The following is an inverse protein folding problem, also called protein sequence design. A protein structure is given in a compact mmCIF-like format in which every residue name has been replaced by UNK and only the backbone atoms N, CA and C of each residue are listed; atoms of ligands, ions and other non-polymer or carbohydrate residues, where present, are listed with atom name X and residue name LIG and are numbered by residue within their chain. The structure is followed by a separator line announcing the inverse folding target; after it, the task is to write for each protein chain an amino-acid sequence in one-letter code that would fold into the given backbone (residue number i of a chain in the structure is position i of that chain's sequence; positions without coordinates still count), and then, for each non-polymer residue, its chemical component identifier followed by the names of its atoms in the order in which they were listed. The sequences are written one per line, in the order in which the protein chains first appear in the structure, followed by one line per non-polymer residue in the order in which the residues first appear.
data_IF_146683854279
#
_entry.id   IF_146683854279
#
_cell.length_a   1.000
_cell.length_b   1.000
_cell.length_c   1.000
_cell.angle_alpha   90.00
_cell.angle_beta   90.00
_cell.angle_gamma   90.00
#
_symmetry.space_group_name_H-M   'P 1'
#
loop_
_entity.id
_entity.type
_entity.pdbx_description
1 polymer ?
#
# COMPACT_ATOMS: atom_id res chain seq x y z
N UNK A 1 8.56 1.43 -17.05
CA UNK A 1 7.81 2.54 -16.60
C UNK A 1 6.55 1.96 -16.59
N UNK A 2 6.52 2.38 -15.34
CA UNK A 2 4.99 1.37 -15.45
C UNK A 2 3.74 2.09 -15.54
N UNK A 3 2.15 1.74 -15.44
CA UNK A 3 1.18 2.36 -16.14
C UNK A 3 0.58 2.61 -15.04
N UNK A 4 1.44 3.14 -13.74
CA UNK A 4 0.65 3.12 -12.11
C UNK A 4 0.27 4.30 -11.79
N UNK A 5 0.08 5.58 -11.94
CA UNK A 5 -0.22 6.56 -11.69
C UNK A 5 -1.53 6.81 -12.71
N UNK A 6 -2.15 6.30 -13.24
CA UNK A 6 -3.33 7.35 -14.20
C UNK A 6 -4.59 6.41 -14.34
N UNK A 7 -5.26 5.53 -13.44
CA UNK A 7 -6.46 5.01 -13.85
C UNK A 7 -7.61 4.75 -12.11
N UNK A 8 -7.22 6.11 -11.24
CA UNK A 8 -8.27 6.82 -10.91
C UNK A 8 -9.82 6.72 -11.45
N UNK A 9 -9.93 7.35 -12.45
CA UNK A 9 -11.60 7.33 -13.71
C UNK A 9 -10.91 5.99 -14.87
N UNK A 10 -12.32 5.51 -14.92
CA UNK A 10 -12.41 4.60 -16.09
C UNK A 10 -11.96 5.17 -17.04
N UNK A 11 -11.15 4.98 -17.96
CA UNK A 11 -10.66 5.49 -19.11
C UNK A 11 -10.87 4.62 -20.55
N UNK A 12 -11.25 5.37 -22.06
CA UNK A 12 -11.87 4.49 -23.05
C UNK A 12 -10.73 3.96 -23.68
N UNK A 13 -10.82 3.08 -24.60
CA UNK A 13 -9.58 2.21 -25.33
C UNK A 13 -8.75 4.15 -26.06
N UNK A 14 -9.24 4.84 -26.64
CA UNK A 14 -8.82 5.66 -27.51
C UNK A 14 -7.96 6.66 -26.58
N UNK A 15 -8.29 6.93 -25.22
CA UNK A 15 -7.23 7.67 -24.46
C UNK A 15 -6.43 6.96 -24.60
N UNK A 16 -6.87 5.72 -24.01
CA UNK A 16 -4.96 5.10 -23.42
C UNK A 16 -4.39 5.02 -24.59
N UNK A 17 -4.68 4.06 -26.02
CA UNK A 17 -4.00 4.40 -26.74
C UNK A 17 -2.98 5.52 -26.94
N UNK A 18 -3.84 6.94 -27.36
CA UNK A 18 -2.70 8.24 -27.13
C UNK A 18 -1.81 8.32 -26.00
N UNK A 19 -2.06 8.00 -24.85
CA UNK A 19 -1.09 8.12 -23.73
C UNK A 19 0.06 7.38 -23.80
N UNK A 20 -0.26 5.88 -24.58
CA UNK A 20 0.84 4.73 -24.88
C UNK A 20 1.39 4.94 -26.13
N UNK A 21 0.84 5.85 -26.73
CA UNK A 21 1.79 6.16 -28.25
C UNK A 21 1.54 5.03 -28.93
N UNK A 22 0.30 4.13 -28.99
CA UNK A 22 -0.35 2.78 -30.00
C UNK A 22 -1.13 2.77 -30.35
N UNK A 23 -1.18 2.06 -31.74
CA UNK A 23 -2.28 1.69 -31.91
C UNK A 23 -3.25 1.21 -31.46
N UNK A 24 -4.53 2.04 -31.98
CA UNK A 24 -6.05 1.30 -31.13
C UNK A 24 -6.44 0.12 -31.57
N UNK A 25 -5.96 -0.91 -32.61
CA UNK A 25 -6.20 -2.09 -31.81
C UNK A 25 -5.51 -3.27 -31.34
N UNK A 26 -3.84 -2.28 -31.06
CA UNK A 26 -3.15 -2.95 -30.00
C UNK A 26 -3.62 -3.18 -29.01
N UNK A 27 -3.63 -1.47 -28.56
CA UNK A 27 -3.92 -1.01 -27.20
C UNK A 27 -5.67 -2.00 -26.90
N UNK A 28 -6.47 -2.00 -27.66
CA UNK A 28 -7.64 -2.62 -27.30
C UNK A 28 -7.17 -4.32 -26.85
N UNK A 29 -6.28 -4.91 -28.04
CA UNK A 29 -6.30 -6.13 -27.35
C UNK A 29 -5.26 -6.66 -26.03
N UNK A 30 -4.55 -5.60 -25.96
CA UNK A 30 -3.74 -5.53 -24.58
C UNK A 30 -5.00 -5.16 -23.17
N UNK A 31 -5.65 -4.23 -23.55
CA UNK A 31 -7.16 -4.30 -22.15
C UNK A 31 -8.23 -5.24 -22.10
N UNK A 32 -8.39 -5.94 -23.10
CA UNK A 32 -8.74 -7.43 -23.43
C UNK A 32 -8.24 -7.98 -22.58
N UNK A 33 -6.58 -8.56 -22.61
CA UNK A 33 -6.12 -9.55 -22.16
C UNK A 33 -5.64 -9.00 -20.80
N UNK A 34 -6.31 -7.67 -19.81
CA UNK A 34 -5.90 -7.80 -18.89
C UNK A 34 -6.89 -7.38 -18.19
N UNK A 35 -8.17 -7.57 -18.88
CA UNK A 35 -9.51 -7.77 -17.99
C UNK A 35 -9.46 -9.66 -18.16
N UNK A 36 -9.09 -10.12 -19.26
CA UNK A 36 -8.95 -12.08 -18.92
C UNK A 36 -8.27 -11.97 -17.98
N UNK A 37 -7.23 -11.35 -17.45
CA UNK A 37 -6.42 -11.99 -16.22
C UNK A 37 -7.13 -11.58 -15.12
N UNK A 38 -8.38 -10.65 -14.76
CA UNK A 38 -8.98 -10.01 -14.12
C UNK A 38 -8.24 -8.62 -13.43
N UNK A 39 -7.27 -7.96 -14.34
CA UNK A 39 -6.22 -6.64 -13.66
C UNK A 39 -7.31 -5.77 -13.86
N UNK A 40 -7.99 -6.00 -14.97
CA UNK A 40 -8.71 -4.90 -15.16
C UNK A 40 -10.14 -5.10 -15.32
N UNK A 41 -11.48 -4.40 -14.98
CA UNK A 41 -12.55 -4.34 -15.09
C UNK A 41 -13.48 -3.35 -16.27
N UNK A 42 -14.29 -3.55 -17.04
CA UNK A 42 -14.88 -3.20 -17.93
C UNK A 42 -16.27 -2.01 -17.17
N UNK A 43 -16.26 -1.16 -17.54
CA UNK A 43 -17.48 0.02 -16.68
C UNK A 43 -18.18 0.37 -18.40
N UNK A 44 -19.39 0.54 -18.11
CA UNK A 44 -20.15 0.85 -19.16
C UNK A 44 -20.42 2.12 -18.99
N UNK A 45 -19.77 2.87 -20.07
CA UNK A 45 -20.65 4.60 -19.49
C UNK A 45 -20.90 4.97 -21.23
N UNK A 46 -22.34 5.09 -21.05
CA UNK A 46 -23.31 5.66 -22.52
C UNK A 46 -23.30 4.17 -23.24
N UNK A 47 -22.25 4.90 -24.68
CA UNK A 47 -22.62 3.86 -25.83
C UNK A 47 -20.75 3.28 -25.81
N UNK A 48 -20.12 3.69 -24.82
CA UNK A 48 -18.63 3.48 -24.95
C UNK A 48 -18.34 2.50 -23.29
N UNK A 49 -17.62 1.27 -23.85
CA UNK A 49 -16.85 0.86 -22.71
C UNK A 49 -15.51 1.80 -22.55
N UNK A 50 -15.49 1.60 -21.17
CA UNK A 50 -14.38 2.29 -20.78
C UNK A 50 -13.54 1.03 -19.68
N UNK A 51 -12.32 1.58 -19.20
CA UNK A 51 -11.29 0.51 -18.17
C UNK A 51 -10.53 0.98 -17.31
N UNK A 52 -10.74 0.34 -15.91
CA UNK A 52 -10.36 0.89 -15.14
C UNK A 52 -9.54 -0.67 -14.37
N UNK A 53 -8.58 -0.47 -13.12
CA UNK A 53 -8.00 -1.54 -12.44
C UNK A 53 -9.00 -1.92 -11.73
N UNK A 54 -8.80 -3.44 -11.40
CA UNK A 54 -10.09 -4.14 -10.43
C UNK A 54 -8.87 -3.71 -8.74
N UNK A 55 -9.56 -2.67 -8.17
CA UNK A 55 -9.26 -2.21 -6.86
C UNK A 55 -9.61 -3.16 -6.04
N UNK A 56 -10.64 -4.13 -5.84
CA UNK A 56 -10.79 -4.88 -5.14
C UNK A 56 -9.81 -6.55 -4.95
N UNK A 57 -9.38 -6.68 -6.01
CA UNK A 57 -8.31 -7.59 -6.62
C UNK A 57 -6.89 -6.81 -5.65
N UNK A 58 -6.78 -5.79 -6.22
CA UNK A 58 -5.32 -5.07 -6.04
C UNK A 58 -5.56 -4.52 -4.72
N UNK A 59 -6.77 -4.63 -3.90
CA UNK A 59 -6.79 -4.33 -2.23
C UNK A 59 -6.10 -5.63 -1.58
N UNK A 60 -6.94 -6.83 -2.24
CA UNK A 60 -6.55 -8.18 -1.82
C UNK A 60 -5.21 -8.38 -1.68
N UNK A 61 -4.38 -8.20 -2.88
CA UNK A 61 -3.25 -8.58 -3.17
C UNK A 61 -2.26 -7.91 -1.76
N UNK A 62 -2.54 -6.62 -1.88
CA UNK A 62 -1.78 -5.79 -0.60
C UNK A 62 -2.38 -6.39 0.87
N UNK A 63 -3.32 -6.42 0.74
CA UNK A 63 -3.35 -6.97 2.59
C UNK A 63 -2.84 -8.80 2.43
N UNK A 64 -2.81 -9.18 1.24
CA UNK A 64 -1.97 -10.41 1.49
C UNK A 64 -0.45 -10.30 1.32
N UNK A 65 0.08 -9.48 1.24
CA UNK A 65 1.33 -8.90 0.98
C UNK A 65 1.76 -8.46 2.55
N UNK A 66 0.84 -7.54 2.78
CA UNK A 66 0.70 -7.32 4.22
C UNK A 66 0.64 -8.33 5.72
N UNK A 67 -0.34 -9.55 5.03
CA UNK A 67 -0.39 -10.70 5.94
C UNK A 67 1.21 -11.45 6.07
N UNK A 68 1.91 -11.82 4.71
CA UNK A 68 2.85 -12.28 4.35
C UNK A 68 4.34 -11.68 4.87
N UNK A 69 4.28 -10.34 5.43
CA UNK A 69 5.78 -9.65 5.40
C UNK A 69 5.46 -9.02 6.94
N UNK A 70 3.93 -9.18 7.87
CA UNK A 70 4.08 -8.73 8.98
C UNK A 70 3.34 -10.34 9.72
N UNK A 71 4.39 -11.66 9.45
CA UNK A 71 3.79 -12.92 10.47
C UNK A 71 3.57 -12.94 11.87
N UNK A 72 2.25 -12.82 12.01
CA UNK A 72 1.64 -12.62 13.62
C UNK A 72 3.23 -13.40 14.71
N UNK A 73 4.13 -14.21 14.13
CA UNK A 73 5.29 -14.66 15.26
C UNK A 73 6.14 -13.57 14.95
N UNK A 74 6.71 -12.65 13.93
CA UNK A 74 7.31 -11.93 14.14
C UNK A 74 6.90 -10.27 14.76
N UNK A 75 5.99 -10.08 14.69
CA UNK A 75 4.94 -8.90 15.65
C UNK A 75 5.36 -9.52 16.75
N UNK A 76 5.08 -10.76 17.45
CA UNK A 76 5.41 -10.91 18.66
C UNK A 76 6.79 -11.10 19.08
N UNK A 77 7.42 -11.45 18.60
CA UNK A 77 9.23 -11.35 18.71
C UNK A 77 9.35 -10.25 19.03
N UNK A 78 8.85 -9.18 17.64
CA UNK A 78 9.70 -7.70 18.16
C UNK A 78 9.09 -7.25 19.17
N UNK A 79 7.56 -7.35 19.32
CA UNK A 79 6.89 -7.30 21.14
C UNK A 79 7.97 -7.49 21.97
N UNK A 80 8.69 -8.78 21.94
CA UNK A 80 9.47 -9.37 23.50
C UNK A 80 10.63 -8.90 23.18
N UNK A 81 11.26 -8.49 22.14
CA UNK A 81 12.53 -7.48 22.40
C UNK A 81 11.97 -6.66 22.84
N UNK A 82 11.21 -5.59 22.55
CA UNK A 82 11.06 -3.98 22.85
C UNK A 82 10.49 -3.90 24.40
N UNK A 83 9.85 -5.41 24.96
CA UNK A 83 9.73 -5.57 26.08
C UNK A 83 10.73 -5.53 26.95
N UNK A 84 11.85 -6.25 26.60
CA UNK A 84 13.23 -6.28 27.18
C UNK A 84 13.88 -5.42 27.33
N UNK A 85 14.23 -4.58 26.20
CA UNK A 85 14.95 -3.39 26.42
C UNK A 85 13.71 -2.31 26.96
N UNK A 86 12.75 -2.16 27.12
CA UNK A 86 12.46 -1.49 28.83
C UNK A 86 12.70 -1.98 29.17
N UNK A 87 12.76 -3.74 29.94
CA UNK A 87 13.30 -4.05 31.40
C UNK A 87 14.85 -3.68 31.19
N UNK A 88 15.60 -3.76 30.48
CA UNK A 88 16.85 -3.06 30.73
C UNK A 88 17.16 -1.56 30.60
N UNK A 89 16.68 -1.05 30.26
CA UNK A 89 16.45 0.40 30.71
C UNK A 89 15.98 0.83 31.80
N UNK A 90 14.78 0.15 32.39
CA UNK A 90 14.03 0.66 33.74
C UNK A 90 15.30 0.09 34.85
N UNK A 91 16.13 -1.08 34.59
CA UNK A 91 16.84 -1.95 35.94
C UNK A 91 18.12 -0.62 35.86
N UNK A 92 18.23 -0.12 34.63
CA UNK A 92 19.85 0.42 34.16
C UNK A 92 19.01 2.10 35.47
N UNK A 93 18.03 2.29 34.89
CA UNK A 93 17.86 3.68 35.56
C UNK A 93 16.42 4.09 36.54
N UNK A 94 15.94 2.54 36.86
CA UNK A 94 15.52 2.42 38.45
C UNK A 94 13.90 3.23 38.11
N UNK A 95 13.43 2.61 36.90
CA UNK A 95 11.97 3.61 36.68
C UNK A 95 11.17 2.84 36.57
N UNK A 96 9.83 2.89 36.46
CA UNK A 96 8.73 2.29 36.52
C UNK A 96 8.14 2.64 35.16
N UNK A 97 7.33 1.14 34.19
CA UNK A 97 6.95 1.15 33.21
C UNK A 97 6.07 2.63 33.13
N UNK A 98 5.07 2.82 34.09
CA UNK A 98 3.96 3.45 33.82
C UNK A 98 4.67 4.78 33.62
N UNK A 99 5.46 5.25 34.46
CA UNK A 99 6.55 6.64 34.24
C UNK A 99 7.19 6.58 32.96
N UNK A 100 7.74 5.55 32.25
CA UNK A 100 8.22 5.84 30.89
C UNK A 100 6.95 5.85 30.17
N UNK A 101 5.91 5.30 30.57
CA UNK A 101 4.88 5.72 29.20
C UNK A 101 4.09 6.59 29.27
N UNK A 102 4.38 7.37 30.44
CA UNK A 102 4.07 9.09 30.83
C UNK A 102 5.11 10.25 30.37
N UNK A 103 6.01 9.80 30.12
CA UNK A 103 7.26 10.23 29.69
C UNK A 103 7.25 10.40 28.14
N UNK A 104 6.88 9.31 27.70
CA UNK A 104 6.65 9.35 26.27
C UNK A 104 5.03 10.21 25.76
N UNK A 105 4.40 9.73 26.44
CA UNK A 105 2.71 10.72 26.04
C UNK A 105 3.20 12.10 26.52
N UNK A 106 3.55 12.54 27.56
CA UNK A 106 4.24 13.85 28.06
C UNK A 106 5.26 14.54 26.54
N UNK A 107 6.25 13.55 26.36
CA UNK A 107 7.13 14.21 25.18
C UNK A 107 6.37 14.35 24.21
N UNK A 108 6.14 15.46 23.84
CA UNK A 108 6.06 15.73 22.41
C UNK A 108 7.46 15.25 21.88
N UNK A 109 7.44 13.95 20.94
CA UNK A 109 7.63 13.08 20.29
C UNK A 109 7.72 14.01 18.54
N UNK A 110 8.05 15.39 18.38
CA UNK A 110 7.13 15.91 17.24
C UNK A 110 7.98 14.89 16.42
N UNK A 111 6.75 14.53 15.81
CA UNK A 111 7.36 13.86 14.42
C UNK A 111 7.96 14.32 13.14
N UNK A 112 9.18 15.26 13.75
CA UNK A 112 9.85 16.11 12.91
C UNK A 112 11.09 15.75 12.33
N UNK A 113 11.55 14.34 12.65
CA UNK A 113 13.05 14.54 12.48
C UNK A 113 13.19 13.38 11.63
N UNK A 114 12.68 12.39 10.59
CA UNK A 114 12.81 11.75 10.25
C UNK A 114 12.67 11.81 8.05
N UNK A 115 13.23 13.27 7.98
CA UNK A 115 13.62 13.36 6.28
C UNK A 115 14.41 14.54 6.51
N UNK A 116 15.63 14.01 6.74
CA UNK A 116 16.85 14.66 5.52
C UNK A 116 18.35 14.22 6.23
N UNK A 117 18.44 13.02 5.52
CA UNK A 117 20.02 12.99 5.12
C UNK A 117 19.93 11.86 3.65
#
# INVERSE_FOLDING_TARGET
MGLEPILREPRSVNWISEQVDAAWSTTNEGLQNLVDQGQLRRVEAGETTRYQPDYTRLLFEEIRTLIEENPREELRNELVAITEEIEEWQATYDVETEDLEQSLADGDLASGGLREH
#
